data_IF_967385663885
#
_entry.id   IF_967385663885
#
_cell.length_a   1.000
_cell.length_b   1.000
_cell.length_c   1.000
_cell.angle_alpha   90.00
_cell.angle_beta   90.00
_cell.angle_gamma   90.00
#
_symmetry.space_group_name_H-M   'P 1'
#
loop_
_entity.id
_entity.type
_entity.pdbx_description
1 polymer ?
#
# COMPACT_ATOMS: atom_id res chain seq x y z
N UNK A 1 27.43 0.57 -0.14
CA UNK A 1 26.58 -0.27 -0.78
C UNK A 1 25.83 0.19 -1.93
N UNK A 2 24.40 0.88 -1.56
CA UNK A 2 23.21 1.60 -2.38
C UNK A 2 23.95 2.26 -3.80
N UNK A 3 24.57 3.39 -3.28
CA UNK A 3 25.66 4.61 -4.08
C UNK A 3 26.40 3.66 -4.96
N UNK A 4 27.40 2.60 -4.32
CA UNK A 4 28.20 1.93 -5.22
C UNK A 4 27.61 1.22 -6.22
N UNK A 5 26.29 0.76 -6.17
CA UNK A 5 25.69 -0.01 -7.10
C UNK A 5 25.01 0.85 -8.49
N UNK A 6 24.45 2.18 -7.85
CA UNK A 6 24.43 3.46 -8.59
C UNK A 6 25.70 3.28 -9.36
N UNK A 7 26.79 3.87 -8.66
CA UNK A 7 27.72 3.79 -9.78
C UNK A 7 27.68 3.19 -10.68
N UNK A 8 28.12 2.23 -10.23
CA UNK A 8 28.20 0.75 -11.36
C UNK A 8 27.07 0.92 -12.26
N UNK A 9 25.84 1.01 -12.31
CA UNK A 9 24.69 0.73 -12.94
C UNK A 9 24.82 2.65 -14.00
N UNK A 10 25.50 3.41 -13.59
CA UNK A 10 25.27 4.36 -14.68
C UNK A 10 26.83 5.28 -14.93
N UNK A 11 27.79 3.84 -14.53
CA UNK A 11 29.04 4.25 -15.28
C UNK A 11 29.50 5.77 -14.80
N UNK A 12 31.04 5.88 -15.54
CA UNK A 12 31.75 6.51 -15.38
C UNK A 12 31.52 8.06 -15.73
N UNK A 13 30.51 8.11 -15.93
CA UNK A 13 29.89 9.81 -16.29
C UNK A 13 28.98 10.46 -15.13
N UNK A 14 28.22 9.50 -13.95
CA UNK A 14 27.40 9.93 -13.09
C UNK A 14 28.51 10.07 -11.54
N UNK A 15 28.66 11.08 -11.30
CA UNK A 15 28.76 11.70 -9.79
C UNK A 15 27.74 11.70 -8.96
N UNK A 16 27.78 11.28 -8.05
CA UNK A 16 26.66 11.35 -6.55
C UNK A 16 26.82 12.68 -6.34
N UNK A 17 28.08 13.52 -6.16
CA UNK A 17 28.48 14.65 -5.41
C UNK A 17 27.32 15.47 -6.18
N UNK A 18 27.33 15.75 -7.44
CA UNK A 18 26.73 16.70 -8.42
C UNK A 18 25.49 16.42 -8.38
N UNK A 19 24.75 15.73 -7.50
CA UNK A 19 22.78 15.52 -6.98
C UNK A 19 22.59 16.46 -5.96
N UNK A 20 22.10 17.68 -6.59
CA UNK A 20 21.49 18.42 -5.71
C UNK A 20 20.75 18.14 -4.61
N UNK A 21 20.02 17.41 -5.08
CA UNK A 21 19.41 16.50 -3.68
C UNK A 21 19.59 15.31 -3.60
N UNK A 22 19.84 15.00 -2.26
CA UNK A 22 19.50 13.37 -1.58
C UNK A 22 19.13 13.12 -0.67
N UNK A 23 18.07 11.70 -0.93
CA UNK A 23 17.58 12.04 0.31
C UNK A 23 17.66 10.34 0.29
N UNK A 24 18.15 9.42 1.46
CA UNK A 24 18.40 8.12 1.22
C UNK A 24 17.57 7.17 2.06
N UNK A 25 16.13 6.49 1.57
CA UNK A 25 15.50 5.98 2.13
C UNK A 25 16.47 4.86 2.84
N UNK A 26 16.34 4.43 4.31
CA UNK A 26 16.19 3.00 4.77
C UNK A 26 15.30 2.51 5.65
N UNK A 27 15.41 0.99 6.03
CA UNK A 27 14.58 0.76 6.68
C UNK A 27 13.44 1.40 7.82
N UNK A 28 14.68 2.21 8.57
CA UNK A 28 14.18 3.18 9.82
C UNK A 28 13.27 4.24 9.03
N UNK A 29 13.52 4.61 7.96
CA UNK A 29 12.82 5.77 6.79
C UNK A 29 11.30 5.50 6.85
N UNK A 30 11.36 3.93 6.51
CA UNK A 30 10.32 3.58 6.32
C UNK A 30 9.41 3.38 7.52
N UNK A 31 9.93 3.11 9.07
CA UNK A 31 9.72 2.83 10.02
C UNK A 31 8.80 4.13 10.94
N UNK A 32 9.86 4.87 10.29
CA UNK A 32 9.33 6.49 11.08
C UNK A 32 8.37 7.08 9.99
N UNK A 33 8.26 7.29 8.63
CA UNK A 33 7.20 8.03 8.26
C UNK A 33 6.09 7.29 7.97
N UNK A 34 6.36 5.84 7.98
CA UNK A 34 5.10 5.21 6.90
C UNK A 34 4.55 3.66 8.68
N UNK A 35 4.84 4.11 9.55
CA UNK A 35 4.72 3.63 10.88
C UNK A 35 4.55 1.87 10.61
N UNK A 36 5.82 1.48 9.74
CA UNK A 36 6.18 0.08 9.49
C UNK A 36 6.82 -0.37 10.46
N UNK A 37 6.48 -1.58 11.02
CA UNK A 37 7.17 -2.50 11.98
C UNK A 37 8.46 -3.13 11.13
N UNK A 38 9.02 -2.89 11.85
CA UNK A 38 10.78 -3.01 11.57
C UNK A 38 11.40 -2.10 9.97
N UNK A 39 10.51 -1.27 9.35
CA UNK A 39 10.38 -0.68 8.30
C UNK A 39 10.24 -1.25 6.76
N UNK A 40 8.93 -2.61 7.07
CA UNK A 40 8.45 -3.64 6.05
C UNK A 40 7.95 -2.43 4.89
N UNK A 41 8.27 -3.13 4.22
CA UNK A 41 7.05 -2.55 2.72
C UNK A 41 5.80 -3.28 2.69
N UNK A 42 5.77 -4.26 3.40
CA UNK A 42 4.32 -4.80 3.77
C UNK A 42 3.97 -6.44 4.41
N UNK A 43 3.48 -7.37 4.31
CA UNK A 43 3.57 -8.56 4.15
C UNK A 43 3.63 -9.14 3.02
N UNK A 44 4.36 -10.45 3.50
CA UNK A 44 4.55 -10.49 1.66
C UNK A 44 3.93 -12.39 2.78
N UNK A 45 2.61 -13.17 1.58
CA UNK A 45 2.09 -14.22 1.55
C UNK A 45 2.38 -14.77 0.58
N UNK A 46 3.14 -15.94 0.25
CA UNK A 46 3.60 -16.44 -1.02
C UNK A 46 1.85 -16.75 -1.53
N UNK A 47 2.11 -16.74 -2.54
CA UNK A 47 0.82 -17.32 -3.76
C UNK A 47 0.47 -18.53 -3.45
N UNK A 48 -0.87 -19.05 -2.91
CA UNK A 48 -1.42 -20.59 -3.14
C UNK A 48 -1.39 -20.59 -1.47
N UNK A 49 -0.40 -20.35 -0.43
CA UNK A 49 -0.59 -20.56 0.74
C UNK A 49 -1.62 -20.05 1.65
N UNK A 50 -1.87 -18.56 1.56
CA UNK A 50 -2.82 -18.05 2.19
C UNK A 50 -2.92 -16.33 1.75
N UNK A 51 -4.25 -16.30 2.03
CA UNK A 51 -4.74 -14.27 1.40
C UNK A 51 -4.79 -13.43 2.40
N UNK A 52 -4.49 -12.12 1.92
CA UNK A 52 -4.50 -11.47 3.34
C UNK A 52 -5.81 -11.46 3.47
N UNK A 53 -5.44 -11.11 5.24
CA UNK A 53 -7.05 -10.67 6.19
C UNK A 53 -7.84 -9.62 5.66
N UNK A 54 -9.52 -9.98 5.52
CA UNK A 54 -10.48 -9.33 5.24
C UNK A 54 -10.58 -7.81 6.19
N UNK A 55 -11.34 -7.27 5.63
CA UNK A 55 -11.37 -5.71 6.44
C UNK A 55 -12.55 -5.53 7.42
N UNK A 56 -12.74 -6.35 7.88
CA UNK A 56 -13.79 -7.27 9.46
C UNK A 56 -12.78 -7.31 10.15
N UNK A 57 -13.12 -6.63 11.58
CA UNK A 57 -12.47 -6.75 12.93
C UNK A 57 -13.46 -6.95 13.76
N UNK A 58 -13.06 -7.76 15.12
CA UNK A 58 -13.67 -8.46 16.15
C UNK A 58 -14.51 -6.96 16.65
N UNK A 59 -13.89 -5.86 16.82
CA UNK A 59 -14.83 -4.79 17.07
C UNK A 59 -16.15 -4.07 16.55
N UNK A 60 -17.14 -3.93 16.60
CA UNK A 60 -18.49 -3.29 15.64
C UNK A 60 -17.98 -2.00 15.40
N UNK A 61 -18.50 -2.07 13.66
CA UNK A 61 -17.96 -0.78 13.01
C UNK A 61 -16.77 -0.04 13.44
N UNK A 62 -15.55 -0.85 13.19
CA UNK A 62 -14.42 -0.93 12.99
C UNK A 62 -13.45 -1.86 11.89
N UNK A 63 -13.03 -1.03 10.87
CA UNK A 63 -12.88 -2.22 9.64
C UNK A 63 -11.19 -1.07 9.28
N UNK A 64 -10.87 -2.33 9.02
CA UNK A 64 -9.15 -2.25 8.46
C UNK A 64 -8.91 -2.11 6.77
N UNK A 65 -8.30 -1.23 6.41
CA UNK A 65 -7.98 -0.80 4.52
C UNK A 65 -6.37 -0.91 4.57
N UNK A 66 -5.93 -0.94 3.38
CA UNK A 66 -4.48 -0.88 3.16
C UNK A 66 -4.18 -1.90 2.30
N UNK A 67 -2.63 -2.20 2.86
CA UNK A 67 -2.01 -2.78 2.29
C UNK A 67 -1.67 -4.29 3.11
N UNK A 68 -2.38 -4.39 3.99
CA UNK A 68 -2.12 -5.24 5.15
C UNK A 68 -3.81 -6.07 5.20
N UNK A 69 -4.52 -5.68 4.19
CA UNK A 69 -5.88 -6.06 4.07
C UNK A 69 -6.01 -6.19 2.77
N UNK A 70 -6.75 -7.23 2.42
CA UNK A 70 -7.03 -7.71 1.12
C UNK A 70 -7.42 -6.52 0.30
N UNK A 71 -6.86 -6.69 -1.21
CA UNK A 71 -6.64 -7.32 -2.02
C UNK A 71 -4.73 -7.58 -1.50
N UNK A 72 -4.46 -6.39 -0.92
CA UNK A 72 -2.67 -6.49 -0.60
C UNK A 72 -1.92 -5.34 -0.95
N UNK A 73 -0.96 -5.92 -1.12
CA UNK A 73 0.30 -4.51 -1.47
C UNK A 73 0.50 -4.27 -3.01
N UNK A 74 0.47 -2.98 -2.53
CA UNK A 74 0.51 -1.99 -3.65
C UNK A 74 -0.63 -1.05 -4.24
N UNK A 75 -0.17 -0.02 -5.63
CA UNK A 75 -1.29 1.09 -5.42
C UNK A 75 -2.37 0.86 -5.34
N UNK A 76 -2.84 0.01 -6.52
CA UNK A 76 -4.05 -0.20 -6.92
C UNK A 76 -4.83 -1.09 -5.66
N UNK A 77 -4.25 -2.28 -5.33
CA UNK A 77 -4.59 -3.34 -4.36
C UNK A 77 -5.11 -2.53 -3.45
N UNK A 78 -4.55 -1.65 -2.29
CA UNK A 78 -4.50 -0.75 -1.50
C UNK A 78 -5.72 0.62 -1.88
N UNK A 79 -5.54 1.05 -3.54
CA UNK A 79 -6.74 1.45 -3.58
C UNK A 79 -8.43 0.91 -3.67
N UNK A 80 -8.34 -0.35 -4.15
CA UNK A 80 -9.25 -1.36 -3.91
C UNK A 80 -9.45 -1.60 -3.03
N UNK A 81 -9.07 -2.33 -1.73
CA UNK A 81 -8.77 -2.51 -0.61
C UNK A 81 -9.50 -1.57 0.37
N UNK A 82 -9.31 -0.25 -0.05
CA UNK A 82 -10.32 0.95 0.58
C UNK A 82 -11.74 1.07 -0.09
N UNK A 83 -11.92 1.04 -1.76
CA UNK A 83 -12.92 1.06 -2.06
C UNK A 83 -13.86 0.07 -1.37
N UNK A 84 -13.37 -1.16 -1.22
CA UNK A 84 -14.43 -2.27 -0.57
C UNK A 84 -14.62 -2.22 0.57
N UNK A 85 -14.01 -1.47 1.38
CA UNK A 85 -14.13 -1.16 2.78
C UNK A 85 -15.52 0.02 2.78
N UNK A 86 -15.50 0.97 1.93
CA UNK A 86 -16.44 1.95 1.67
C UNK A 86 -17.77 1.16 1.57
N UNK A 87 -17.46 0.87 0.52
CA UNK A 87 -18.74 -0.30 -0.07
C UNK A 87 -19.82 -0.89 0.92
N UNK A 88 -18.61 -1.65 1.60
CA UNK A 88 -19.17 -2.50 2.54
C UNK A 88 -19.92 -1.95 3.97
N UNK A 89 -19.98 -0.23 4.03
CA UNK A 89 -20.82 0.51 4.82
C UNK A 89 -22.20 0.80 4.50
N UNK A 90 -22.13 0.42 3.21
CA UNK A 90 -23.70 0.34 2.79
C UNK A 90 -24.28 -1.04 2.35
N UNK A 91 -25.78 -0.65 2.12
CA UNK A 91 -26.34 -2.22 1.72
C UNK A 91 -26.56 -2.42 0.93
N UNK A 92 -26.76 -3.13 -0.79
CA UNK A 92 -27.12 -3.70 -2.06
C UNK A 92 -28.22 -2.21 -2.32
N UNK A 93 -29.66 -2.39 -1.36
CA UNK A 93 -30.11 -1.69 -1.98
C UNK A 93 -30.45 0.24 -1.90
N UNK A 94 -28.94 0.50 -1.28
CA UNK A 94 -28.27 1.67 -0.96
C UNK A 94 -27.55 1.96 -2.57
N UNK A 95 -26.97 1.06 -2.75
CA UNK A 95 -26.09 0.83 -4.21
C UNK A 95 -26.48 1.28 -4.93
N UNK A 96 -28.38 0.46 -5.26
CA UNK A 96 -29.03 0.71 -6.16
C UNK A 96 -29.60 1.88 -6.56
N UNK A 97 -30.36 2.43 -5.14
CA UNK A 97 -30.95 3.92 -4.80
C UNK A 97 -29.44 4.63 -5.66
N UNK A 98 -28.38 4.66 -5.42
CA UNK A 98 -27.32 5.37 -5.81
C UNK A 98 -27.49 5.34 -7.38
N UNK A 99 -27.34 3.92 -7.96
CA UNK A 99 -27.61 4.33 -9.28
C UNK A 99 -28.45 4.39 -10.38
N UNK A 100 -29.71 4.34 -9.63
CA UNK A 100 -30.33 4.78 -10.23
C UNK A 100 -30.82 6.57 -10.16
N UNK A 101 -30.50 7.17 -9.00
CA UNK A 101 -29.96 8.84 -9.44
C UNK A 101 -29.49 9.10 -10.21
N UNK A 102 -27.87 8.32 -10.56
CA UNK A 102 -27.05 9.00 -11.41
C UNK A 102 -27.56 8.34 -12.97
N UNK A 103 -29.04 7.49 -13.35
CA UNK A 103 -29.41 7.13 -14.07
C UNK A 103 -28.79 6.27 -15.13
N UNK A 104 -27.80 5.17 -14.29
CA UNK A 104 -27.59 3.94 -14.67
C UNK A 104 -28.43 2.65 -13.87
#
# INVERSE_FOLDING_TARGET
VMWQAVERVLGPGFDRNKCEVKLVGTPLTHQRFLRRKRGTYGPAIRAGEDAFPGHSTPLPQLFCCGDSTFPGIGIPAVAASGAIVANSLVSVSQHQELLDAIGI
#
